data_IF_355484481952
#
_entry.id   IF_355484481952
#
_cell.length_a   1.000
_cell.length_b   1.000
_cell.length_c   1.000
_cell.angle_alpha   90.00
_cell.angle_beta   90.00
_cell.angle_gamma   90.00
#
_symmetry.space_group_name_H-M   'P 1'
#
loop_
_entity.id
_entity.type
_entity.pdbx_description
1 polymer ?
#
# COMPACT_ATOMS: atom_id res chain seq x y z
N UNK A 1 9.06 -15.10 -8.67
CA UNK A 1 9.56 -14.10 -8.23
C UNK A 1 9.36 -12.85 -7.89
N UNK A 2 8.39 -12.66 -6.84
CA UNK A 2 8.07 -10.96 -6.41
C UNK A 2 9.31 -10.28 -6.16
N UNK A 3 9.07 -9.26 -6.93
CA UNK A 3 10.44 -7.85 -7.18
C UNK A 3 10.31 -6.58 -6.59
N UNK A 4 9.02 -6.34 -6.41
CA UNK A 4 8.22 -5.49 -5.88
C UNK A 4 7.35 -5.48 -4.59
N UNK A 5 7.19 -5.24 -3.77
CA UNK A 5 6.59 -4.97 -2.36
C UNK A 5 5.66 -3.72 -2.15
N UNK A 6 4.82 -3.38 -2.67
CA UNK A 6 4.12 -2.05 -1.98
C UNK A 6 3.34 -1.86 -0.82
N UNK A 7 3.48 -1.33 0.19
CA UNK A 7 2.69 -0.64 0.96
C UNK A 7 1.28 -0.12 1.06
N UNK A 8 0.01 -1.03 1.24
CA UNK A 8 -0.92 -0.32 1.43
C UNK A 8 -1.42 0.88 2.60
N UNK A 9 -2.15 1.49 3.08
CA UNK A 9 -2.15 2.43 4.28
C UNK A 9 -2.50 1.91 5.25
N UNK A 10 -3.14 1.00 5.52
CA UNK A 10 -3.29 -0.05 6.53
C UNK A 10 -1.54 -0.76 7.34
N UNK A 11 -1.06 -1.62 6.96
CA UNK A 11 0.28 -1.55 6.83
C UNK A 11 1.34 -0.50 7.25
N UNK A 12 1.42 0.47 6.13
CA UNK A 12 2.04 1.47 6.55
C UNK A 12 1.88 2.75 7.75
N UNK A 13 0.22 2.75 7.95
CA UNK A 13 -0.57 3.19 9.77
C UNK A 13 0.21 2.32 10.53
N UNK A 14 0.34 0.96 10.54
CA UNK A 14 1.00 -0.01 11.37
C UNK A 14 2.16 0.59 11.82
N UNK A 15 3.22 0.30 10.94
CA UNK A 15 4.82 0.64 11.00
C UNK A 15 4.83 2.09 11.27
N UNK A 16 4.36 2.65 11.00
CA UNK A 16 4.37 4.79 11.06
C UNK A 16 3.83 4.72 12.69
N UNK A 17 2.99 3.82 13.27
CA UNK A 17 2.44 3.99 14.36
C UNK A 17 3.15 4.25 15.87
N UNK A 18 3.61 5.25 16.63
CA UNK A 18 4.28 5.45 17.50
C UNK A 18 3.68 4.58 18.76
N UNK A 19 2.58 3.99 18.79
CA UNK A 19 2.62 3.04 19.77
C UNK A 19 2.43 2.03 19.12
N UNK A 20 3.77 0.92 20.42
CA UNK A 20 3.94 -0.14 20.12
C UNK A 20 2.72 -1.25 20.54
N UNK A 21 1.35 -1.19 20.09
CA UNK A 21 0.40 -2.56 19.62
C UNK A 21 1.59 -3.81 19.41
N UNK A 22 0.92 -5.34 19.62
CA UNK A 22 1.85 -6.16 19.30
C UNK A 22 1.67 -6.44 17.57
N UNK A 23 0.38 -5.51 17.07
CA UNK A 23 0.22 -5.63 15.67
C UNK A 23 0.89 -4.52 14.92
N UNK A 24 1.45 -3.75 15.76
CA UNK A 24 2.25 -2.53 15.05
C UNK A 24 3.69 -3.02 15.24
N UNK A 25 3.85 -3.72 16.45
CA UNK A 25 5.30 -4.20 16.28
C UNK A 25 5.68 -5.50 15.31
N UNK A 26 4.91 -6.53 15.60
CA UNK A 26 4.62 -7.49 14.33
C UNK A 26 5.07 -7.27 12.93
N UNK A 27 3.73 -5.85 12.39
CA UNK A 27 4.48 -5.27 11.25
C UNK A 27 5.72 -4.65 11.03
N UNK A 28 6.27 -4.31 11.57
CA UNK A 28 7.72 -3.46 11.86
C UNK A 28 8.46 -4.42 11.71
N UNK A 29 8.34 -5.30 12.13
CA UNK A 29 9.43 -6.68 12.16
C UNK A 29 9.62 -7.41 10.92
N UNK A 30 8.07 -7.90 10.67
CA UNK A 30 7.17 -8.15 9.25
C UNK A 30 8.08 -7.16 8.29
N UNK A 31 8.35 -5.90 8.05
CA UNK A 31 8.73 -5.09 6.78
C UNK A 31 10.69 -5.37 7.79
N UNK A 32 10.86 -5.51 8.19
CA UNK A 32 12.54 -5.26 8.60
C UNK A 32 12.78 -6.78 7.90
N UNK A 33 12.43 -7.90 7.85
CA UNK A 33 12.60 -9.09 8.10
C UNK A 33 12.48 -9.25 5.89
N UNK A 34 11.69 -8.34 5.46
CA UNK A 34 11.77 -8.27 3.98
C UNK A 34 12.45 -7.33 3.16
N UNK A 35 13.20 -6.61 3.74
CA UNK A 35 14.13 -5.34 3.95
C UNK A 35 15.44 -6.19 4.14
N UNK A 36 15.94 -7.28 4.88
CA UNK A 36 16.56 -7.93 5.23
C UNK A 36 17.26 -8.89 3.67
N UNK A 37 16.05 -9.77 3.46
CA UNK A 37 16.13 -10.41 2.40
C UNK A 37 16.86 -9.63 1.51
N UNK A 38 16.33 -8.40 1.23
CA UNK A 38 16.76 -7.77 -0.01
C UNK A 38 15.10 -7.60 -0.80
N UNK A 39 14.23 -7.42 -0.45
CA UNK A 39 12.87 -7.14 -1.21
C UNK A 39 12.87 -5.96 -1.57
N UNK A 40 12.51 -5.01 -2.71
CA UNK A 40 12.41 -3.78 -2.54
C UNK A 40 11.14 -3.61 -2.39
N UNK A 41 11.34 -2.60 -1.53
CA UNK A 41 9.74 -2.22 -0.55
C UNK A 41 9.61 -0.78 -1.35
N UNK A 42 8.32 -0.29 -1.71
CA UNK A 42 7.66 0.42 -1.91
C UNK A 42 6.55 1.65 -1.34
N UNK A 43 6.61 2.74 -0.83
CA UNK A 43 5.60 2.92 -0.16
C UNK A 43 4.95 4.31 -1.86
N UNK A 44 3.16 3.69 -2.20
CA UNK A 44 2.90 4.62 -3.09
C UNK A 44 2.14 5.56 -2.54
N UNK A 45 2.42 6.65 -3.19
CA UNK A 45 1.89 8.16 -2.87
C UNK A 45 0.84 8.18 -2.57
N UNK A 46 -0.09 7.60 -2.93
CA UNK A 46 -1.77 7.30 -2.50
C UNK A 46 -1.79 6.86 -1.23
N UNK A 47 -0.92 5.68 -1.08
CA UNK A 47 -1.03 5.27 0.48
C UNK A 47 -0.73 6.23 1.56
N UNK A 48 0.74 6.88 0.99
CA UNK A 48 1.17 8.17 2.14
C UNK A 48 0.44 9.23 1.93
N UNK A 49 -0.34 9.38 1.05
CA UNK A 49 -2.16 10.86 1.31
C UNK A 49 -2.69 10.32 2.42
N UNK A 50 -3.24 8.87 2.48
CA UNK A 50 -4.04 8.34 3.36
C UNK A 50 -3.53 8.49 4.41
N UNK A 51 -2.60 7.97 4.69
CA UNK A 51 -2.13 7.67 6.25
C UNK A 51 -1.67 9.66 6.55
N UNK A 52 -0.89 10.26 5.64
CA UNK A 52 -0.48 11.49 5.95
C UNK A 52 -1.71 12.39 6.43
N UNK A 53 -2.69 12.40 5.71
CA UNK A 53 -3.42 13.24 5.53
C UNK A 53 -4.52 13.22 7.30
N UNK A 54 -4.64 11.86 7.96
CA UNK A 54 -5.17 11.29 9.05
C UNK A 54 -4.50 11.72 9.99
N UNK A 55 -3.31 11.73 9.53
CA UNK A 55 -2.36 11.98 10.87
C UNK A 55 -2.38 13.35 11.12
N UNK A 56 -2.05 14.11 9.86
CA UNK A 56 -2.44 15.82 9.74
C UNK A 56 -3.77 16.20 10.63
N UNK A 57 -5.07 15.40 10.14
CA UNK A 57 -6.37 16.02 10.79
C UNK A 57 -6.58 15.70 11.98
N UNK A 58 -5.83 14.92 12.74
CA UNK A 58 -5.55 14.27 14.46
C UNK A 58 -4.41 15.01 14.93
N UNK A 59 -3.75 15.71 14.42
CA UNK A 59 -2.36 16.64 15.08
C UNK A 59 -0.71 15.31 15.37
N UNK A 60 -1.26 14.21 14.58
CA UNK A 60 0.05 13.79 15.31
C UNK A 60 1.45 13.49 14.71
N UNK A 61 1.83 14.51 15.16
CA UNK A 61 3.06 14.89 14.40
C UNK A 61 4.26 13.76 14.70
N UNK A 62 4.02 12.93 15.63
CA UNK A 62 5.05 11.79 15.70
C UNK A 62 4.60 11.00 14.88
N UNK A 63 3.43 10.56 14.43
CA UNK A 63 3.27 9.99 13.11
C UNK A 63 3.71 10.55 11.76
N UNK A 64 4.19 11.43 11.88
CA UNK A 64 4.43 12.05 10.47
C UNK A 64 5.72 11.86 10.40
N UNK A 65 6.30 12.15 11.52
CA UNK A 65 7.94 11.84 11.64
C UNK A 65 8.21 10.45 11.16
N UNK A 66 7.56 9.45 12.04
CA UNK A 66 7.81 8.24 11.34
C UNK A 66 7.72 7.84 10.06
N UNK A 67 6.47 8.48 9.85
CA UNK A 67 6.32 8.24 8.01
C UNK A 67 7.30 8.93 6.97
N UNK A 68 7.80 9.90 7.01
CA UNK A 68 8.76 10.67 6.14
C UNK A 68 10.14 9.45 6.89
N UNK A 69 10.31 9.41 8.10
CA UNK A 69 11.61 8.60 8.35
C UNK A 69 11.65 7.36 7.37
N UNK A 70 10.10 6.30 7.26
CA UNK A 70 9.78 5.21 7.07
C UNK A 70 10.36 5.47 5.21
N UNK A 71 10.09 6.79 4.31
CA UNK A 71 9.67 7.13 3.50
C UNK A 71 11.30 7.15 2.58
N UNK A 72 12.28 7.97 3.71
CA UNK A 72 13.65 7.92 3.35
C UNK A 72 13.99 7.11 3.63
N UNK A 73 13.98 5.91 3.96
CA UNK A 73 14.55 4.22 4.31
C UNK A 73 13.74 3.42 3.01
N UNK A 74 12.77 3.71 2.52
CA UNK A 74 12.65 2.99 1.33
C UNK A 74 12.23 3.94 -0.06
N UNK A 75 11.30 3.11 -0.93
CA UNK A 75 11.38 3.72 -2.13
C UNK A 75 10.03 4.20 -1.87
N UNK A 76 9.99 5.73 -2.81
CA UNK A 76 8.57 6.33 -2.89
C UNK A 76 8.09 6.35 -4.31
N UNK A 77 6.84 5.84 -4.17
CA UNK A 77 6.25 5.35 -5.42
C UNK A 77 5.46 6.41 -6.15
N UNK A 78 6.00 7.81 -6.98
CA UNK A 78 5.29 8.77 -6.94
C UNK A 78 3.98 8.36 -8.15
N UNK A 79 3.08 9.45 -8.05
CA UNK A 79 2.04 9.13 -8.80
C UNK A 79 2.37 9.10 -10.40
N UNK A 80 2.03 8.62 -11.49
CA UNK A 80 2.22 9.03 -13.13
C UNK A 80 1.07 9.04 -13.69
N UNK A 81 0.79 10.11 -14.62
CA UNK A 81 -0.14 9.56 -15.75
C UNK A 81 -0.81 8.34 -16.24
N UNK A 82 0.25 7.70 -16.01
CA UNK A 82 -0.32 6.20 -16.78
C UNK A 82 -0.88 5.54 -15.18
N UNK A 83 -0.54 5.45 -14.11
CA UNK A 83 -1.46 5.04 -13.16
C UNK A 83 -2.46 5.99 -12.66
N UNK A 84 -2.25 7.05 -12.95
CA UNK A 84 -4.15 7.59 -12.82
C UNK A 84 -5.27 7.11 -14.15
N UNK A 85 -4.86 6.97 -15.34
CA UNK A 85 -5.63 6.68 -16.45
C UNK A 85 -5.59 5.68 -16.26
N UNK A 86 -4.86 4.28 -15.71
CA UNK A 86 -5.40 3.08 -15.33
C UNK A 86 -6.46 2.74 -14.24
N UNK A 87 -5.74 3.87 -13.03
CA UNK A 87 -6.97 3.99 -12.21
C UNK A 87 -8.26 4.27 -12.55
N UNK A 88 -8.35 5.12 -13.54
CA UNK A 88 -9.97 5.45 -13.95
C UNK A 88 -10.29 4.10 -14.94
N UNK A 89 -9.74 4.00 -15.53
CA UNK A 89 -9.94 2.28 -16.06
C UNK A 89 -10.51 1.51 -15.15
N UNK A 90 -9.80 0.79 -14.15
CA UNK A 90 -9.82 0.16 -12.98
C UNK A 90 -11.29 0.18 -12.08
N UNK A 91 -11.76 1.88 -11.69
CA UNK A 91 -12.51 1.59 -11.42
C UNK A 91 -14.04 1.50 -12.61
N UNK A 92 -14.13 2.35 -13.31
CA UNK A 92 -15.05 2.09 -14.31
C UNK A 92 -15.32 0.76 -14.99
N UNK A 93 -14.28 -0.49 -14.78
CA UNK A 93 -14.33 -1.78 -15.45
C UNK A 93 -15.54 -2.23 -13.61
N UNK A 94 -14.66 -2.15 -12.58
CA UNK A 94 -15.24 -2.47 -11.40
C UNK A 94 -16.76 -2.04 -11.36
N UNK A 95 -17.18 -1.20 -11.44
CA UNK A 95 -18.59 -0.88 -12.05
C UNK A 95 -19.36 -1.28 -12.54
N UNK A 96 -19.09 -1.25 -14.17
CA UNK A 96 -19.57 -2.06 -15.30
C UNK A 96 -20.15 -3.47 -14.78
N UNK A 97 -19.35 -4.09 -14.12
CA UNK A 97 -19.16 -5.38 -13.45
C UNK A 97 -20.12 -5.50 -12.38
N UNK A 98 -20.74 -4.39 -11.48
CA UNK A 98 -21.93 -4.33 -10.69
C UNK A 98 -20.82 -4.96 -9.23
N UNK A 99 -20.00 -4.55 -9.37
CA UNK A 99 -18.63 -4.84 -8.13
C UNK A 99 -17.75 -3.74 -7.93
N UNK A 100 -18.37 -2.62 -7.49
CA UNK A 100 -17.48 -1.37 -6.58
C UNK A 100 -16.38 -1.81 -5.53
N UNK A 101 -15.37 -1.45 -5.68
CA UNK A 101 -14.66 -1.67 -4.67
C UNK A 101 -14.84 -0.12 -3.20
N UNK A 102 -15.55 0.67 -3.89
CA UNK A 102 -16.11 1.75 -2.72
C UNK A 102 -17.37 2.06 -3.05
N UNK A 103 -18.01 3.44 -2.13
CA UNK A 103 -19.31 4.04 -2.42
C UNK A 103 -18.94 5.24 -3.62
N UNK A 104 -19.86 5.56 -4.49
CA UNK A 104 -20.21 6.30 -5.71
C UNK A 104 -19.71 7.10 -5.37
N UNK A 105 -19.76 8.08 -4.26
CA UNK A 105 -18.69 9.36 -3.61
C UNK A 105 -17.42 9.09 -3.24
N UNK A 106 -17.12 8.23 -3.27
CA UNK A 106 -15.89 7.74 -2.38
C UNK A 106 -14.79 7.97 -4.23
N UNK A 107 -13.42 8.77 -4.02
CA UNK A 107 -12.42 8.66 -4.61
C UNK A 107 -11.66 6.98 -5.21
N UNK A 108 -12.43 6.60 -4.33
CA UNK A 108 -11.68 5.01 -4.16
C UNK A 108 -10.20 4.74 -4.54
N UNK A 109 -9.36 5.18 -3.85
CA UNK A 109 -8.22 5.12 -2.94
C UNK A 109 -7.20 3.39 -3.34
N UNK A 110 -8.13 2.00 -3.14
CA UNK A 110 -7.91 1.35 -4.00
C UNK A 110 -7.36 1.04 -5.33
N UNK A 111 -8.48 1.27 -6.27
CA UNK A 111 -7.99 1.63 -7.27
C UNK A 111 -6.64 2.49 -8.15
N UNK A 112 -6.68 3.03 -7.65
CA UNK A 112 -4.99 3.76 -7.44
C UNK A 112 -4.05 3.16 -7.27
N UNK A 113 -3.60 2.57 -5.92
CA UNK A 113 -2.83 1.98 -5.77
C UNK A 113 -2.93 0.87 -6.09
N UNK A 114 -3.73 -0.05 -6.88
CA UNK A 114 -3.93 -1.14 -7.85
C UNK A 114 -2.94 -0.32 -8.60
N UNK A 115 -3.70 0.52 -9.54
CA UNK A 115 -2.58 1.12 -10.93
C UNK A 115 -1.22 1.52 -10.54
N UNK A 116 -0.73 1.87 -9.31
CA UNK A 116 0.80 1.94 -9.00
C UNK A 116 1.27 0.86 -9.10
N UNK A 117 0.51 -0.24 -8.46
CA UNK A 117 1.74 -1.55 -8.27
C UNK A 117 1.36 -2.27 -9.91
N UNK A 118 0.01 -2.20 -10.81
CA UNK A 118 0.18 -2.78 -12.31
C UNK A 118 1.52 -1.69 -13.18
N UNK A 119 1.27 -0.96 -12.75
CA UNK A 119 2.44 0.15 -13.72
C UNK A 119 3.67 0.02 -13.41
N UNK A 120 4.23 0.03 -12.33
CA UNK A 120 5.44 -0.55 -11.56
C UNK A 120 6.22 -1.93 -11.84
N UNK A 121 5.38 -3.02 -11.74
CA UNK A 121 5.64 -4.41 -12.16
C UNK A 121 4.46 -5.41 -12.33
N UNK A 122 3.52 -5.25 -12.77
CA UNK A 122 2.10 -5.64 -13.12
C UNK A 122 1.79 -7.06 -11.73
N UNK A 123 2.15 -8.26 -12.67
CA UNK A 123 2.27 -9.78 -11.63
C UNK A 123 3.49 -9.78 -10.88
N UNK A 124 4.47 -9.10 -11.00
CA UNK A 124 5.79 -9.05 -10.26
C UNK A 124 5.70 -8.17 -9.10
N UNK A 125 4.07 -7.33 -8.82
CA UNK A 125 4.23 -6.34 -7.75
C UNK A 125 3.54 -6.66 -6.75
N UNK A 126 3.35 -7.50 -5.65
CA UNK A 126 2.89 -7.69 -4.73
C UNK A 126 2.36 -6.23 -3.79
N UNK A 127 0.71 -6.20 -3.45
CA UNK A 127 0.35 -5.12 -2.36
C UNK A 127 0.10 -6.17 -1.57
N UNK A 128 0.89 -5.59 0.57
CA UNK A 128 0.87 -5.81 1.47
C UNK A 128 -0.60 -4.95 1.54
N UNK A 129 -1.30 -5.61 2.17
CA UNK A 129 -2.73 -4.91 2.76
C UNK A 129 -3.11 -5.54 4.08
N UNK A 130 -4.47 -4.85 4.69
CA UNK A 130 -5.11 -5.05 5.27
C UNK A 130 -6.45 -5.24 4.91
N UNK A 131 -6.23 -5.52 3.79
CA UNK A 131 -7.89 -5.94 3.17
C UNK A 131 -8.26 -6.39 1.48
N UNK A 132 -7.24 -7.48 1.39
CA UNK A 132 -7.50 -8.16 0.01
C UNK A 132 -8.42 -8.02 -0.82
N UNK A 133 -9.63 -8.21 -0.11
CA UNK A 133 -10.71 -8.27 -0.78
C UNK A 133 -11.32 -7.04 -2.39
N UNK A 134 -10.80 -5.98 -2.09
CA UNK A 134 -10.78 -5.09 -3.06
C UNK A 134 -9.59 -5.00 -3.89
N UNK A 135 -7.82 -5.32 -3.61
CA UNK A 135 -6.99 -5.34 -4.83
C UNK A 135 -6.74 -6.25 -5.12
N UNK A 136 -7.27 -7.41 -5.01
CA UNK A 136 -7.11 -8.73 -5.69
C UNK A 136 -7.46 -9.25 -7.14
N UNK A 137 -8.53 -8.24 -7.41
CA UNK A 137 -9.69 -7.94 -8.27
C UNK A 137 -8.47 -7.55 -9.52
N UNK A 138 -7.24 -6.54 -9.37
CA UNK A 138 -6.73 -5.64 -10.05
C UNK A 138 -5.15 -6.04 -10.20
N UNK A 139 -4.40 -6.49 -9.22
CA UNK A 139 -3.08 -6.68 -8.83
C UNK A 139 -2.83 -7.78 -7.70
N UNK A 140 -2.05 -8.97 -7.80
CA UNK A 140 -1.15 -9.39 -6.82
C UNK A 140 -1.82 -8.53 -5.60
N UNK A 141 -2.31 -9.13 -4.35
CA UNK A 141 -2.19 -8.65 -2.85
C UNK A 141 -2.46 -9.67 -1.78
N UNK A 142 -2.23 -9.44 -1.05
CA UNK A 142 -2.35 -10.64 0.48
C UNK A 142 -2.35 -9.65 1.90
N UNK A 143 -2.79 -10.39 2.68
CA UNK A 143 -2.58 -9.85 3.84
C UNK A 143 -1.03 -9.81 4.26
N UNK A 144 -0.28 -8.82 4.96
CA UNK A 144 0.99 -8.69 5.02
C UNK A 144 1.82 -9.55 5.97
N UNK A 145 0.98 -10.02 6.97
CA UNK A 145 1.04 -10.85 7.66
C UNK A 145 1.63 -12.33 6.75
N UNK A 146 0.80 -13.30 5.57
CA UNK A 146 1.20 -13.85 4.94
C UNK A 146 1.84 -14.18 4.00
N UNK A 147 2.37 -12.40 3.72
CA UNK A 147 3.78 -12.73 2.78
C UNK A 147 5.10 -12.96 3.16
N UNK A 148 5.94 -13.99 3.29
CA UNK A 148 6.96 -14.41 3.90
C UNK A 148 7.92 -14.38 2.94
N UNK A 149 9.32 -14.13 3.33
CA UNK A 149 10.29 -13.73 2.83
C UNK A 149 11.06 -14.81 1.84
N UNK A 150 11.01 -16.14 2.50
CA UNK A 150 11.71 -17.14 1.43
C UNK A 150 10.68 -18.16 0.84
N UNK A 151 9.13 -17.30 0.75
CA UNK A 151 8.32 -17.35 -0.20
C UNK A 151 8.60 -16.59 -2.26
N UNK A 152 9.44 -15.77 -1.62
CA UNK A 152 9.66 -14.55 -2.82
C UNK A 152 10.80 -14.95 -3.96
#
# INVERSE_FOLDING_TARGET
MIRALLLDAGPLGLVTNPRRSERSVACAEWLQSMLTVGVTVYVPEIADYEVRRELLRADKTNGLRRLDALITATNYLALTTRAMRMAAQFWADARRQGRPTAPDLALDADVILAAQAATLAGADAIVATTNVGHLIRFVPAAFWYEIVPDAL
#
